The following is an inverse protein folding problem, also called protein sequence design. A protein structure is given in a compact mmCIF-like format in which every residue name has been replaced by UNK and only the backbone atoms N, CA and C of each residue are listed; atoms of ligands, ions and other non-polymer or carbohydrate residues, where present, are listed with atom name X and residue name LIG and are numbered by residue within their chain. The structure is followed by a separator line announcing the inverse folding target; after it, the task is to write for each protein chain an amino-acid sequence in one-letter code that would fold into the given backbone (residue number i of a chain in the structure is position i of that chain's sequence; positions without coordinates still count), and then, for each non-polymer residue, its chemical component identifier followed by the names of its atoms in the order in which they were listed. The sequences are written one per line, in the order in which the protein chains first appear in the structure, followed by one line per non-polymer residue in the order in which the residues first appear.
data_IF_474989098665
#
_entry.id   IF_474989098665
#
_cell.length_a   1.000
_cell.length_b   1.000
_cell.length_c   1.000
_cell.angle_alpha   90.00
_cell.angle_beta   90.00
_cell.angle_gamma   90.00
#
_symmetry.space_group_name_H-M   'P 1'
#
loop_
_entity.id
_entity.type
_entity.pdbx_description
1 polymer ?
#
# COMPACT_ATOMS: atom_id res chain seq x y z
N UNK A 1 22.72 18.88 5.41
CA UNK A 1 21.63 19.34 5.92
C UNK A 1 21.21 18.70 5.40
N UNK A 2 20.68 18.92 5.29
CA UNK A 2 19.66 18.77 5.50
C UNK A 2 19.46 17.58 5.61
N UNK A 3 18.91 17.56 5.99
CA UNK A 3 18.86 16.80 6.97
C UNK A 3 17.28 16.30 6.04
N UNK A 4 17.11 15.59 5.71
CA UNK A 4 16.05 15.65 5.22
C UNK A 4 15.20 14.59 5.51
N UNK A 5 14.90 14.41 6.45
CA UNK A 5 14.68 12.60 7.13
C UNK A 5 12.73 13.22 6.63
N UNK A 6 12.60 13.88 7.01
CA UNK A 6 11.30 14.32 6.92
C UNK A 6 10.88 14.15 5.35
N UNK A 7 11.52 14.87 4.20
CA UNK A 7 11.89 14.38 2.97
C UNK A 7 11.32 13.17 2.54
N UNK A 8 12.35 12.45 3.07
CA UNK A 8 12.59 11.21 3.02
C UNK A 8 11.18 10.04 3.56
N UNK A 9 10.75 11.00 4.62
CA UNK A 9 9.11 10.46 5.25
C UNK A 9 8.24 10.70 4.47
N UNK A 10 8.29 11.57 3.81
CA UNK A 10 6.98 12.19 3.07
C UNK A 10 7.15 11.20 1.91
N UNK A 11 8.58 11.29 1.24
CA UNK A 11 8.16 10.52 -0.22
C UNK A 11 7.50 9.27 0.01
N UNK A 12 8.29 8.71 1.30
CA UNK A 12 8.07 6.98 1.49
C UNK A 12 6.54 7.09 1.81
N UNK A 13 5.85 7.95 2.08
CA UNK A 13 4.44 7.95 3.33
C UNK A 13 3.60 7.90 1.38
N UNK A 14 4.27 9.27 0.44
CA UNK A 14 3.53 9.76 -0.69
C UNK A 14 3.66 8.43 -1.73
N UNK A 15 4.30 7.29 -1.98
CA UNK A 15 4.36 6.14 -2.61
C UNK A 15 3.18 5.42 -1.96
N UNK A 16 3.41 5.28 -0.60
CA UNK A 16 2.06 4.33 0.53
C UNK A 16 0.92 4.72 -0.07
N UNK A 17 0.44 6.26 0.41
CA UNK A 17 -0.71 6.56 -0.08
C UNK A 17 -1.10 6.82 -1.81
N UNK A 18 -0.25 6.55 -2.48
CA UNK A 18 -0.44 6.42 -3.99
C UNK A 18 -1.06 4.95 -3.80
N UNK A 19 0.22 4.24 -3.23
CA UNK A 19 -0.57 2.53 -3.67
C UNK A 19 -2.14 2.31 -3.08
N UNK A 20 -2.13 2.63 -1.68
CA UNK A 20 -3.12 1.99 -1.29
C UNK A 20 -4.45 3.88 -1.38
N UNK A 21 -4.73 4.48 -2.13
CA UNK A 21 -5.42 5.51 -2.44
C UNK A 21 -6.40 6.39 -1.66
N UNK A 22 -5.02 6.59 -0.86
CA UNK A 22 -5.29 7.52 0.55
C UNK A 22 -4.59 8.76 0.29
N UNK A 23 -5.61 9.61 1.37
CA UNK A 23 -4.27 10.67 1.63
C UNK A 23 -2.70 11.10 1.59
N UNK A 24 -1.74 11.79 1.99
CA UNK A 24 -0.51 11.37 2.20
C UNK A 24 -0.51 11.54 3.98
N UNK A 25 -1.41 13.04 4.40
CA UNK A 25 -2.10 12.89 5.61
C UNK A 25 -2.41 10.97 6.38
N UNK A 26 -3.42 10.55 5.56
CA UNK A 26 -3.48 9.59 6.53
C UNK A 26 -2.13 8.18 5.78
N UNK A 27 -2.03 8.32 4.90
CA UNK A 27 -0.62 7.27 5.16
C UNK A 27 0.03 7.96 6.28
N UNK A 28 1.25 8.68 6.68
CA UNK A 28 1.65 9.39 7.54
C UNK A 28 1.07 9.00 8.77
N UNK A 29 -0.68 9.14 9.14
CA UNK A 29 -0.65 8.62 10.72
C UNK A 29 -0.83 6.90 10.61
N UNK A 30 -0.55 6.40 9.56
CA UNK A 30 -1.05 4.95 9.39
C UNK A 30 0.63 4.35 10.07
N UNK A 31 1.49 4.76 9.11
CA UNK A 31 2.82 4.78 9.50
C UNK A 31 3.26 5.66 10.82
N UNK A 32 2.97 6.31 11.64
CA UNK A 32 2.85 6.81 12.71
C UNK A 32 2.47 5.99 13.99
N UNK A 33 1.29 5.46 13.50
CA UNK A 33 0.67 4.70 14.87
C UNK A 33 1.07 3.21 14.83
N UNK A 34 1.62 2.75 13.70
CA UNK A 34 2.35 1.67 13.45
C UNK A 34 3.74 1.62 14.56
N UNK A 35 4.43 2.83 13.66
CA UNK A 35 5.79 3.03 14.74
C UNK A 35 5.32 3.42 16.12
N UNK A 36 4.94 3.81 16.91
CA UNK A 36 4.25 4.00 17.81
C UNK A 36 4.11 2.73 18.66
N UNK A 37 2.69 1.71 18.07
CA UNK A 37 2.92 -0.08 18.23
C UNK A 37 4.47 -0.47 18.12
N UNK A 38 5.06 -0.30 17.40
CA UNK A 38 6.97 -1.20 17.65
C UNK A 38 7.59 -0.19 18.57
N UNK A 39 7.48 0.83 18.70
CA UNK A 39 8.23 1.42 19.92
C UNK A 39 9.40 2.12 18.94
N UNK A 40 9.19 2.52 18.02
CA UNK A 40 10.04 3.28 17.07
C UNK A 40 9.58 4.72 16.93
N UNK A 41 10.72 5.52 17.25
CA UNK A 41 10.82 7.05 16.87
C UNK A 41 11.99 7.54 16.51
N UNK A 42 13.06 6.66 15.83
CA UNK A 42 13.94 7.69 15.06
C UNK A 42 13.31 7.44 13.98
N UNK A 43 13.71 9.17 12.97
CA UNK A 43 12.95 8.57 12.23
C UNK A 43 13.61 7.68 10.35
N UNK A 44 14.63 7.67 10.47
CA UNK A 44 15.55 6.36 9.48
C UNK A 44 14.07 4.84 9.96
N UNK A 45 14.04 4.84 11.57
CA UNK A 45 13.45 3.60 11.75
C UNK A 45 11.93 3.84 11.36
N UNK A 46 11.41 5.22 11.40
CA UNK A 46 9.63 5.61 10.73
C UNK A 46 10.04 5.76 8.90
N UNK A 47 11.11 5.81 8.46
CA UNK A 47 11.49 5.46 6.71
C UNK A 47 11.54 4.09 6.59
N UNK A 48 11.96 3.29 7.25
CA UNK A 48 12.16 2.02 6.77
C UNK A 48 10.70 1.15 6.61
N UNK A 49 10.10 1.53 7.82
CA UNK A 49 8.77 1.22 8.83
C UNK A 49 7.85 1.96 7.45
N UNK A 50 8.17 2.69 7.17
CA UNK A 50 6.89 2.92 5.26
C UNK A 50 6.75 2.41 4.62
N UNK A 51 8.51 2.47 4.19
CA UNK A 51 9.22 0.99 2.82
C UNK A 51 8.68 -0.12 3.04
N UNK A 52 8.76 -0.22 4.19
CA UNK A 52 8.37 -1.92 5.07
C UNK A 52 6.53 -2.22 4.67
N UNK A 53 5.62 -0.82 4.86
CA UNK A 53 4.30 -1.05 4.63
C UNK A 53 4.43 -0.88 3.36
N UNK A 54 4.75 -0.04 2.66
CA UNK A 54 4.46 -0.06 1.48
C UNK A 54 4.84 -1.47 0.65
N UNK A 55 5.99 -2.16 0.99
CA UNK A 55 6.68 -3.57 0.49
C UNK A 55 4.96 -4.33 0.65
N UNK A 56 4.77 -4.78 1.84
CA UNK A 56 3.59 -5.53 2.28
C UNK A 56 2.50 -5.11 1.40
N UNK A 57 2.40 -3.74 1.34
CA UNK A 57 1.03 -3.30 0.64
C UNK A 57 0.78 -4.33 -0.85
N UNK A 58 2.34 -3.77 -1.61
CA UNK A 58 1.99 -3.87 -3.02
C UNK A 58 2.41 -5.85 -2.99
N UNK A 59 2.80 -6.44 -2.12
CA UNK A 59 2.43 -7.77 -2.36
C UNK A 59 1.23 -8.01 -2.02
N UNK A 60 0.24 -7.83 -1.02
CA UNK A 60 -0.64 -8.23 -0.69
C UNK A 60 -1.98 -7.63 -2.21
N UNK A 61 -1.69 -6.81 -2.78
CA UNK A 61 -2.29 -5.92 -4.13
C UNK A 61 -2.22 -6.73 -5.14
N UNK A 62 -0.57 -7.14 -5.45
CA UNK A 62 -0.60 -8.50 -6.25
C UNK A 62 -1.25 -9.58 -6.19
N UNK A 63 -1.67 -10.16 -4.93
CA UNK A 63 -2.17 -11.02 -4.38
C UNK A 63 -3.71 -10.85 -4.65
N UNK A 64 -4.15 -9.51 -4.15
CA UNK A 64 -6.07 -9.60 -4.25
C UNK A 64 -5.56 -9.04 -5.84
N UNK A 65 -4.81 -8.46 -6.58
CA UNK A 65 -4.77 -8.10 -8.14
C UNK A 65 -5.49 -9.84 -8.77
N UNK A 66 -4.07 -10.57 -8.37
CA UNK A 66 -4.32 -12.06 -9.65
C UNK A 66 -6.21 -12.90 -9.13
N UNK A 67 -6.40 -12.45 -7.39
CA UNK A 67 -7.53 -12.96 -7.25
C UNK A 67 -8.67 -12.54 -8.02
N UNK A 68 -8.64 -11.23 -8.39
CA UNK A 68 -9.93 -10.45 -9.12
C UNK A 68 -9.70 -10.57 -10.22
N UNK A 69 -8.66 -11.22 -11.04
CA UNK A 69 -8.53 -11.31 -12.10
C UNK A 69 -8.72 -12.85 -12.78
N UNK A 70 -8.80 -13.58 -11.64
CA UNK A 70 -9.61 -15.10 -11.73
C UNK A 70 -10.78 -15.00 -11.52
N UNK A 71 -11.81 -14.06 -10.46
CA UNK A 71 -12.68 -13.73 -10.43
C UNK A 71 -13.38 -13.56 -11.78
N UNK A 72 -12.54 -12.06 -12.29
CA UNK A 72 -13.37 -11.79 -13.33
C UNK A 72 -13.39 -12.56 -14.87
N UNK A 73 -12.44 -13.88 -15.17
CA UNK A 73 -12.60 -14.74 -15.95
C UNK A 73 -13.36 -15.38 -15.80
N UNK A 74 -13.83 -16.02 -14.65
CA UNK A 74 -15.33 -17.25 -13.90
C UNK A 74 -16.21 -15.79 -14.91
N UNK A 75 -16.63 -14.80 -14.28
CA UNK A 75 -17.33 -14.23 -14.92
C UNK A 75 -17.67 -13.95 -16.00
N UNK A 76 -16.83 -13.31 -16.60
CA UNK A 76 -16.63 -13.98 -17.92
C UNK A 76 -16.88 -15.02 -18.92
N UNK A 77 -16.99 -16.02 -18.36
CA UNK A 77 -17.05 -17.42 -18.76
C UNK A 77 -18.92 -17.55 -18.84
N UNK A 78 -19.20 -17.18 -17.90
CA UNK A 78 -20.66 -17.24 -17.70
C UNK A 78 -21.45 -16.55 -18.32
N UNK A 79 -20.49 -15.22 -18.75
CA UNK A 79 -21.34 -14.54 -19.50
C UNK A 79 -21.33 -15.00 -20.63
N UNK A 80 -20.35 -15.23 -21.07
CA UNK A 80 -20.52 -16.27 -22.51
C UNK A 80 -21.44 -17.05 -22.96
N UNK A 81 -21.74 -17.81 -21.98
CA UNK A 81 -22.05 -19.31 -21.85
C UNK A 81 -23.47 -18.66 -21.57
N UNK A 82 -24.26 -17.33 -21.06
CA UNK A 82 -25.40 -17.05 -21.11
C UNK A 82 -26.49 -16.42 -22.24
N UNK A 83 -24.70 -15.92 -22.98
CA UNK A 83 -25.28 -15.05 -24.32
C UNK A 83 -25.39 -16.27 -25.35
N UNK A 84 -24.81 -17.19 -25.28
CA UNK A 84 -24.90 -17.88 -26.54
C UNK A 84 -26.43 -19.02 -26.31
N UNK A 85 -26.84 -18.67 -25.07
CA UNK A 85 -28.61 -19.48 -25.38
C UNK A 85 -29.65 -18.13 -25.54
#
# INVERSE_FOLDING_TARGET
MAAVPDRQYNVACGHLASWLGISLASARRRVDIRAAQLGLSDSAARIALAEQMLAEARASGIDTQALLDAQLAALSSEENFMTED
#
